data_IF_523683615007
#
_entry.id   IF_523683615007
#
_cell.length_a   1.000
_cell.length_b   1.000
_cell.length_c   1.000
_cell.angle_alpha   90.00
_cell.angle_beta   90.00
_cell.angle_gamma   90.00
#
_symmetry.space_group_name_H-M   'P 1'
#
loop_
_entity.id
_entity.type
_entity.pdbx_description
1 polymer ?
#
# COMPACT_ATOMS: atom_id res chain seq x y z
N UNK A 1 7.18 -25.93 -49.49
CA UNK A 1 6.09 -25.20 -48.70
C UNK A 1 6.56 -24.26 -47.59
N UNK A 2 6.18 -23.37 -48.04
CA UNK A 2 6.21 -21.97 -46.68
C UNK A 2 6.05 -22.50 -45.22
N UNK A 3 6.66 -21.76 -44.48
CA UNK A 3 6.63 -21.92 -43.27
C UNK A 3 5.54 -20.52 -43.22
N UNK A 4 4.27 -20.85 -42.12
CA UNK A 4 3.35 -19.61 -41.93
C UNK A 4 4.53 -18.96 -40.84
N UNK A 5 4.54 -17.06 -40.92
CA UNK A 5 4.71 -16.84 -39.79
C UNK A 5 3.90 -16.52 -38.31
N UNK A 6 4.96 -16.61 -37.01
CA UNK A 6 3.74 -16.10 -36.00
C UNK A 6 3.10 -15.44 -36.16
N UNK A 7 2.05 -15.33 -35.94
CA UNK A 7 1.18 -13.78 -35.51
C UNK A 7 1.65 -13.70 -34.12
N UNK A 8 2.12 -11.91 -34.26
CA UNK A 8 1.99 -11.50 -32.33
C UNK A 8 0.20 -11.67 -31.85
N UNK A 9 0.31 -12.29 -30.82
CA UNK A 9 -0.51 -12.35 -30.33
C UNK A 9 -0.97 -11.11 -29.62
N UNK A 10 -2.60 -10.58 -30.51
CA UNK A 10 -2.98 -9.06 -30.25
C UNK A 10 -3.05 -8.89 -28.47
N UNK A 11 -2.90 -9.81 -27.73
CA UNK A 11 -3.36 -9.70 -26.34
C UNK A 11 -1.65 -9.43 -25.91
N UNK A 12 -0.73 -9.33 -26.07
CA UNK A 12 0.82 -9.31 -25.73
C UNK A 12 1.15 -7.58 -26.27
N UNK A 13 0.20 -6.55 -26.07
CA UNK A 13 1.12 -4.91 -26.53
C UNK A 13 1.26 -4.20 -25.21
N UNK A 14 2.44 -4.27 -25.30
CA UNK A 14 2.91 -3.70 -24.01
C UNK A 14 3.58 -2.42 -23.96
N UNK A 15 3.32 -1.60 -23.34
CA UNK A 15 3.82 -0.47 -23.47
C UNK A 15 4.71 -0.27 -22.29
N UNK A 16 6.29 0.09 -22.76
CA UNK A 16 7.25 0.59 -21.55
C UNK A 16 7.64 1.90 -21.35
N UNK A 17 6.79 1.89 -19.75
CA UNK A 17 7.21 3.68 -19.10
C UNK A 17 8.60 3.55 -18.61
N UNK A 18 9.33 4.90 -18.61
CA UNK A 18 10.65 4.72 -18.26
C UNK A 18 9.97 6.08 -16.91
N UNK A 19 10.63 4.73 -15.65
CA UNK A 19 10.68 5.95 -14.35
C UNK A 19 11.21 7.21 -14.40
N UNK A 20 11.62 7.84 -14.98
CA UNK A 20 11.83 9.08 -15.57
C UNK A 20 10.93 10.47 -15.34
N UNK A 21 9.91 10.20 -14.93
CA UNK A 21 8.37 11.32 -14.96
C UNK A 21 7.82 11.16 -14.29
N UNK A 22 7.88 11.46 -12.54
CA UNK A 22 6.59 11.63 -11.71
C UNK A 22 7.27 12.61 -10.80
N UNK A 23 6.32 13.55 -10.52
CA UNK A 23 6.19 14.55 -9.51
C UNK A 23 5.14 15.30 -9.03
N UNK A 24 4.18 14.88 -8.79
CA UNK A 24 2.98 15.59 -7.95
C UNK A 24 3.13 15.20 -6.25
N UNK A 25 3.04 16.31 -5.05
CA UNK A 25 3.39 15.61 -3.84
C UNK A 25 4.27 15.23 -3.07
N UNK A 26 4.44 16.61 -2.29
CA UNK A 26 5.81 17.25 -1.96
C UNK A 26 6.45 16.32 -0.57
N UNK A 27 5.67 15.34 -0.38
CA UNK A 27 6.08 14.75 1.21
C UNK A 27 6.68 13.08 0.95
N UNK A 28 6.21 12.56 -0.54
CA UNK A 28 7.14 11.43 -1.11
C UNK A 28 8.28 11.04 -1.30
N UNK A 29 8.76 12.40 -1.91
CA UNK A 29 10.33 12.49 -2.70
C UNK A 29 11.30 12.59 -1.46
N UNK A 30 10.98 13.27 -0.21
CA UNK A 30 11.64 13.13 1.02
C UNK A 30 11.80 11.73 1.58
N UNK A 31 10.80 10.76 1.76
CA UNK A 31 10.88 9.28 2.13
C UNK A 31 11.68 8.59 0.83
N UNK A 32 12.23 8.73 -0.41
CA UNK A 32 12.68 8.09 -1.27
C UNK A 32 14.18 8.67 -1.33
N UNK A 33 14.64 9.84 -0.71
CA UNK A 33 15.78 10.37 -1.19
C UNK A 33 16.55 9.37 0.13
N UNK A 34 15.67 9.71 1.03
CA UNK A 34 16.34 8.87 2.51
C UNK A 34 16.69 7.16 2.61
N UNK A 35 15.68 6.87 1.84
CA UNK A 35 15.52 5.56 1.02
C UNK A 35 17.05 4.50 0.25
N UNK A 36 17.66 5.97 0.15
CA UNK A 36 18.33 5.35 -0.98
C UNK A 36 19.80 5.76 -0.11
N UNK A 37 19.90 6.54 0.76
CA UNK A 37 21.19 6.92 1.29
C UNK A 37 21.56 6.12 3.07
N UNK A 38 20.50 4.97 3.35
CA UNK A 38 20.76 3.61 3.87
C UNK A 38 21.19 2.92 3.25
N UNK A 39 21.06 2.64 1.86
CA UNK A 39 21.25 1.20 1.37
C UNK A 39 22.43 1.23 0.96
N UNK A 40 23.21 2.02 0.50
CA UNK A 40 24.73 2.35 0.22
C UNK A 40 25.74 2.66 1.25
N UNK A 41 25.29 3.18 2.50
CA UNK A 41 26.12 3.20 3.93
C UNK A 41 26.43 1.88 4.48
N UNK A 42 25.60 1.26 4.20
CA UNK A 42 25.90 -0.66 5.11
C UNK A 42 26.80 -1.01 4.05
N UNK A 43 27.26 -1.42 2.77
CA UNK A 43 27.93 -2.35 2.36
C UNK A 43 28.88 -1.84 1.48
N UNK A 44 29.28 -0.82 2.08
CA UNK A 44 30.55 0.41 1.19
C UNK A 44 31.45 0.32 2.06
N UNK A 45 32.03 -0.78 2.85
CA UNK A 45 33.01 -0.70 3.84
C UNK A 45 33.92 -1.75 3.25
N UNK A 46 34.49 -1.95 1.88
CA UNK A 46 36.09 -2.44 1.77
C UNK A 46 36.30 -2.07 0.16
N UNK A 47 37.01 -1.18 -0.63
CA UNK A 47 37.98 -1.66 -1.27
C UNK A 47 38.59 -0.28 -1.74
N UNK A 48 40.37 -0.09 -1.77
CA UNK A 48 40.21 1.73 -2.44
C UNK A 48 40.94 1.95 -3.55
N UNK A 49 40.64 3.39 -3.83
CA UNK A 49 40.81 3.15 -5.16
C UNK A 49 40.93 5.07 -5.30
N UNK A 50 42.29 5.71 -5.25
CA UNK A 50 42.70 7.04 -5.53
C UNK A 50 42.28 7.97 -6.98
N UNK A 51 41.64 9.46 -7.36
CA UNK A 51 41.51 10.13 -8.26
C UNK A 51 40.54 10.54 -8.64
N UNK A 52 40.09 11.85 -9.34
CA UNK A 52 41.24 12.91 -9.28
C UNK A 52 39.81 14.08 -9.19
N UNK A 53 39.70 15.26 -8.96
CA UNK A 53 39.34 16.44 -9.48
C UNK A 53 39.15 17.36 -10.83
N UNK A 54 38.61 16.91 -11.27
CA UNK A 54 38.05 18.70 -12.21
C UNK A 54 36.91 18.26 -13.42
N UNK A 55 36.21 19.50 -13.10
CA UNK A 55 35.30 19.68 -14.69
C UNK A 55 33.77 20.20 -13.96
N UNK A 56 33.49 21.80 -14.50
CA UNK A 56 32.86 22.44 -13.60
C UNK A 56 31.43 22.52 -14.58
N UNK A 57 29.89 22.50 -14.33
CA UNK A 57 28.47 22.16 -15.00
C UNK A 57 28.78 23.27 -16.08
N UNK A 58 28.08 22.19 -17.50
CA UNK A 58 27.20 23.24 -18.58
C UNK A 58 25.77 23.03 -18.53
N UNK A 59 24.93 23.97 -18.26
CA UNK A 59 24.33 24.35 -18.64
C UNK A 59 23.27 23.77 -19.75
N UNK A 60 22.25 22.94 -19.95
CA UNK A 60 21.11 23.50 -21.03
C UNK A 60 20.01 22.64 -20.93
N UNK A 61 18.34 23.33 -20.93
CA UNK A 61 17.48 22.94 -20.86
C UNK A 61 16.96 21.55 -20.45
N UNK A 62 16.02 21.87 -19.67
CA UNK A 62 14.89 21.02 -19.12
C UNK A 62 13.66 21.38 -19.81
N UNK A 63 12.86 20.10 -20.38
CA UNK A 63 11.19 20.39 -21.11
C UNK A 63 10.57 20.16 -19.89
N UNK A 64 9.67 20.84 -19.48
CA UNK A 64 8.23 21.07 -19.01
C UNK A 64 7.76 19.46 -19.65
N UNK A 65 7.35 18.74 -18.65
CA UNK A 65 6.26 17.29 -19.39
C UNK A 65 4.77 17.64 -19.13
N UNK A 66 3.64 17.93 -19.94
CA UNK A 66 2.80 18.73 -20.07
C UNK A 66 1.50 17.18 -19.99
N UNK A 67 0.40 17.87 -18.93
CA UNK A 67 -0.32 17.18 -18.69
C UNK A 67 -1.07 15.56 -19.20
N UNK A 68 -0.77 16.25 -20.52
CA UNK A 68 -0.84 15.23 -21.84
C UNK A 68 -0.61 13.97 -21.28
N UNK A 69 0.63 13.29 -21.10
CA UNK A 69 1.09 12.25 -21.47
C UNK A 69 1.06 11.44 -20.29
N UNK A 70 0.22 11.78 -19.23
CA UNK A 70 -0.59 10.67 -18.13
C UNK A 70 -1.75 9.94 -18.66
N UNK A 71 -2.39 10.56 -19.31
CA UNK A 71 -4.02 10.40 -20.07
C UNK A 71 -3.73 9.41 -21.27
N UNK A 72 -3.00 8.80 -22.15
CA UNK A 72 -3.01 8.40 -22.77
C UNK A 72 -2.59 6.89 -22.04
N UNK A 73 -1.85 6.51 -20.95
CA UNK A 73 -2.06 5.36 -20.14
C UNK A 73 -2.84 4.75 -19.34
N UNK A 74 -4.12 6.06 -19.24
CA UNK A 74 -5.18 5.39 -18.33
C UNK A 74 -6.10 5.37 -20.11
N UNK A 75 -6.10 5.73 -20.89
CA UNK A 75 -7.16 5.78 -21.99
C UNK A 75 -6.65 4.12 -22.31
N UNK A 76 -5.68 3.93 -22.78
CA UNK A 76 -5.91 2.09 -23.02
C UNK A 76 -5.97 1.36 -21.72
N UNK A 77 -5.84 1.45 -20.57
CA UNK A 77 -6.36 0.52 -19.13
C UNK A 77 -7.76 0.60 -19.43
N UNK A 78 -8.01 1.89 -20.08
CA UNK A 78 -9.89 2.13 -20.33
C UNK A 78 -10.23 1.07 -21.04
N UNK A 79 -9.61 1.36 -22.24
CA UNK A 79 -9.83 0.58 -23.33
C UNK A 79 -9.86 -1.16 -23.47
N UNK A 80 -8.81 -1.59 -22.74
CA UNK A 80 -8.56 -2.49 -22.80
C UNK A 80 -9.20 -3.92 -21.87
N UNK A 81 -9.53 -3.44 -20.80
CA UNK A 81 -10.68 -3.24 -19.70
C UNK A 81 -12.16 -3.55 -20.09
N UNK A 82 -12.48 -2.52 -21.19
CA UNK A 82 -13.88 -2.52 -21.97
C UNK A 82 -14.08 -3.79 -22.25
N UNK A 83 -12.79 -4.35 -23.28
CA UNK A 83 -12.63 -5.26 -24.60
C UNK A 83 -12.47 -6.33 -24.04
N UNK A 84 -11.07 -6.48 -22.93
CA UNK A 84 -10.90 -7.54 -22.32
C UNK A 84 -11.23 -8.24 -20.69
N UNK A 85 -11.78 -7.40 -20.00
CA UNK A 85 -11.85 -7.08 -19.09
C UNK A 85 -10.75 -7.08 -18.08
N UNK A 86 -9.40 -6.81 -18.79
CA UNK A 86 -8.23 -6.48 -18.12
C UNK A 86 -6.99 -6.14 -18.84
N UNK A 87 -6.12 -5.01 -18.40
CA UNK A 87 -5.18 -4.76 -18.95
C UNK A 87 -3.93 -5.01 -17.91
N UNK A 88 -2.56 -5.27 -18.42
CA UNK A 88 -1.18 -4.97 -17.42
C UNK A 88 -0.82 -3.77 -18.29
N UNK A 89 -0.17 -3.03 -17.07
CA UNK A 89 0.52 -1.79 -17.18
C UNK A 89 2.32 -2.71 -16.82
N UNK A 90 3.59 -1.73 -17.53
CA UNK A 90 4.57 -2.36 -17.73
C UNK A 90 5.46 -1.03 -17.13
N UNK A 91 6.14 -1.05 -16.14
CA UNK A 91 6.94 0.22 -15.55
C UNK A 91 8.83 -0.66 -15.82
N UNK A 92 9.57 0.12 -16.27
CA UNK A 92 10.76 0.05 -16.45
C UNK A 92 11.42 0.13 -14.93
N UNK A 93 12.72 -0.10 -14.60
CA UNK A 93 13.28 -0.18 -14.07
C UNK A 93 14.51 0.97 -14.04
N UNK A 94 15.02 1.41 -12.97
CA UNK A 94 16.20 2.41 -13.43
C UNK A 94 17.74 1.76 -13.10
N UNK A 95 18.44 2.38 -13.29
CA UNK A 95 19.79 1.70 -13.58
C UNK A 95 19.96 0.90 -12.31
N UNK A 96 20.25 -0.37 -12.25
CA UNK A 96 20.29 -1.31 -11.07
C UNK A 96 19.26 -1.56 -9.88
N UNK A 97 17.96 -0.68 -10.76
CA UNK A 97 16.77 -1.36 -9.93
C UNK A 97 15.72 -2.09 -11.13
N UNK A 98 14.59 -3.03 -10.21
CA UNK A 98 14.24 -3.85 -10.63
C UNK A 98 12.83 -2.87 -11.55
N UNK A 99 12.53 -3.68 -12.24
CA UNK A 99 11.00 -3.05 -13.22
C UNK A 99 10.19 -3.70 -12.62
N UNK A 100 8.61 -3.25 -12.94
CA UNK A 100 7.66 -4.06 -12.46
C UNK A 100 6.11 -3.90 -13.16
N UNK A 101 5.36 -5.32 -13.06
CA UNK A 101 4.51 -5.28 -13.78
C UNK A 101 3.22 -5.10 -13.04
N UNK A 102 1.84 -4.44 -13.08
CA UNK A 102 0.51 -4.83 -12.75
C UNK A 102 -0.74 -4.82 -13.64
N UNK A 103 -1.72 -5.42 -13.55
CA UNK A 103 -2.94 -5.88 -13.46
C UNK A 103 -3.67 -4.55 -12.81
N UNK A 104 -4.93 -4.27 -14.30
CA UNK A 104 -5.83 -3.37 -13.89
C UNK A 104 -7.15 -3.81 -14.66
N UNK A 105 -8.39 -3.66 -13.75
CA UNK A 105 -9.36 -4.47 -14.07
C UNK A 105 -9.96 -5.76 -14.15
N UNK A 106 -8.98 -6.70 -13.12
CA UNK A 106 -8.98 -8.26 -12.20
C UNK A 106 -9.92 -7.87 -11.42
N UNK A 107 -10.47 -7.15 -10.99
CA UNK A 107 -11.09 -6.03 -9.59
C UNK A 107 -12.23 -5.68 -9.81
N UNK A 108 -11.90 -4.69 -10.94
CA UNK A 108 -13.52 -4.29 -11.72
C UNK A 108 -14.26 -5.64 -12.58
N UNK A 109 -13.53 -6.45 -12.93
CA UNK A 109 -14.49 -7.85 -14.26
C UNK A 109 -14.70 -8.63 -13.15
N UNK A 110 -13.70 -9.27 -12.60
CA UNK A 110 -13.63 -10.28 -12.19
C UNK A 110 -13.63 -10.43 -10.68
N UNK A 111 -13.79 -9.56 -10.15
CA UNK A 111 -13.90 -9.79 -8.42
C UNK A 111 -12.64 -10.26 -7.70
N UNK A 112 -11.35 -10.13 -8.52
CA UNK A 112 -10.36 -10.95 -8.29
C UNK A 112 -9.22 -9.59 -7.74
N UNK A 113 -8.19 -9.33 -6.76
CA UNK A 113 -7.02 -8.60 -6.41
C UNK A 113 -6.83 -7.66 -7.83
N UNK A 114 -6.09 -7.06 -7.60
CA UNK A 114 -5.40 -6.62 -9.15
C UNK A 114 -3.49 -7.26 -8.54
N UNK A 115 -2.82 -7.93 -9.28
CA UNK A 115 -1.69 -8.61 -9.16
C UNK A 115 -0.59 -7.69 -9.90
N UNK A 116 0.42 -7.47 -8.75
CA UNK A 116 1.86 -6.94 -8.97
C UNK A 116 2.80 -7.74 -9.10
N UNK A 117 3.67 -7.83 -10.19
CA UNK A 117 4.92 -8.53 -9.73
C UNK A 117 6.17 -7.43 -10.35
N UNK A 118 6.75 -7.47 -9.26
CA UNK A 118 8.53 -7.06 -9.07
C UNK A 118 9.41 -8.29 -10.12
N UNK A 119 10.00 -7.47 -10.82
CA UNK A 119 10.84 -8.35 -11.86
C UNK A 119 12.23 -7.97 -11.39
N UNK A 120 13.16 -9.08 -11.10
CA UNK A 120 14.71 -9.57 -11.41
C UNK A 120 15.31 -8.82 -12.10
N UNK A 121 15.05 -7.67 -13.08
CA UNK A 121 15.84 -6.94 -14.08
C UNK A 121 14.66 -5.89 -14.29
N UNK A 122 16.01 -4.75 -14.76
CA UNK A 122 14.68 -3.28 -15.09
C UNK A 122 14.11 -3.17 -16.49
N UNK A 123 14.39 -4.27 -17.46
CA UNK A 123 12.99 -5.05 -18.16
C UNK A 123 12.02 -5.54 -17.51
N UNK A 124 10.61 -5.18 -17.21
CA UNK A 124 9.64 -5.47 -16.82
C UNK A 124 9.06 -6.91 -18.18
N UNK A 125 9.55 -6.59 -19.20
CA UNK A 125 9.37 -7.50 -20.41
C UNK A 125 9.47 -9.05 -20.20
N UNK A 126 10.64 -9.44 -19.53
CA UNK A 126 11.48 -10.80 -19.37
C UNK A 126 10.14 -11.13 -18.65
N UNK A 127 9.41 -10.78 -17.57
CA UNK A 127 8.13 -11.51 -16.84
C UNK A 127 6.57 -11.12 -17.71
N UNK A 128 6.53 -10.39 -18.60
CA UNK A 128 5.04 -9.89 -18.80
C UNK A 128 4.14 -10.88 -19.16
N UNK A 129 4.59 -12.37 -19.81
CA UNK A 129 3.74 -13.30 -20.32
C UNK A 129 3.53 -14.14 -19.02
N UNK A 130 4.26 -14.40 -17.88
CA UNK A 130 3.75 -14.80 -16.54
C UNK A 130 2.63 -14.06 -15.89
N UNK A 131 3.18 -12.95 -15.80
CA UNK A 131 1.39 -12.25 -15.39
C UNK A 131 0.37 -11.73 -16.58
N UNK A 132 0.47 -12.42 -17.49
CA UNK A 132 0.04 -12.36 -18.43
C UNK A 132 -0.81 -13.47 -18.39
N UNK A 133 -0.44 -14.85 -18.01
CA UNK A 133 -0.75 -16.00 -18.18
C UNK A 133 -1.78 -15.99 -16.49
N UNK A 134 -1.41 -14.91 -15.08
CA UNK A 134 -2.07 -15.70 -14.01
C UNK A 134 -3.22 -14.49 -14.74
N UNK A 135 -3.62 -13.62 -15.16
CA UNK A 135 -4.97 -12.43 -15.85
C UNK A 135 -5.53 -13.64 -16.97
N UNK A 136 -5.29 -14.28 -17.66
CA UNK A 136 -6.42 -15.33 -18.39
C UNK A 136 -6.17 -16.27 -17.44
N UNK A 137 -5.78 -17.04 -16.36
CA UNK A 137 -6.16 -17.73 -15.55
C UNK A 137 -7.41 -17.27 -14.79
N UNK A 138 -7.38 -15.88 -14.29
CA UNK A 138 -8.28 -15.39 -13.39
C UNK A 138 -9.49 -14.98 -14.64
N UNK A 139 -9.56 -14.57 -16.01
CA UNK A 139 -10.44 -15.03 -16.16
C UNK A 139 -11.27 -16.33 -16.82
N UNK A 140 -10.40 -17.29 -16.94
CA UNK A 140 -11.54 -18.44 -16.89
C UNK A 140 -11.66 -18.82 -15.51
N UNK A 141 -11.61 -17.89 -14.42
CA UNK A 141 -12.61 -18.31 -13.23
C UNK A 141 -11.56 -19.13 -11.99
N UNK A 142 -10.15 -18.72 -12.47
CA UNK A 142 -9.16 -19.18 -11.28
C UNK A 142 -8.76 -18.02 -10.22
N UNK A 143 -9.14 -18.43 -8.73
CA UNK A 143 -8.54 -17.75 -8.03
C UNK A 143 -7.64 -17.61 -7.40
N UNK A 144 -6.22 -16.60 -7.15
CA UNK A 144 -5.33 -16.80 -6.31
C UNK A 144 -5.50 -16.32 -5.00
N UNK A 145 -5.34 -16.77 -4.19
CA UNK A 145 -5.54 -16.13 -2.98
C UNK A 145 -4.09 -16.42 -2.31
N UNK A 146 -3.69 -15.14 -1.39
CA UNK A 146 -2.50 -15.21 -0.23
C UNK A 146 -2.54 -16.29 0.19
N UNK A 147 -0.79 -16.40 0.83
CA UNK A 147 -0.51 -17.83 1.46
C UNK A 147 -0.46 -18.96 0.63
N UNK A 148 -1.03 -19.35 -0.85
CA UNK A 148 -1.32 -20.52 -1.07
C UNK A 148 -0.13 -20.51 -2.46
N UNK A 149 0.37 -21.98 -2.19
CA UNK A 149 1.88 -22.11 -3.02
C UNK A 149 0.69 -22.45 -4.86
N UNK A 150 1.16 -21.78 -5.54
CA UNK A 150 0.78 -22.05 -6.68
C UNK A 150 2.11 -22.73 -7.90
N UNK A 151 2.34 -23.92 -8.36
CA UNK A 151 3.11 -24.70 -9.16
C UNK A 151 2.90 -23.92 -10.44
N UNK A 152 4.07 -24.09 -11.38
CA UNK A 152 4.24 -23.28 -12.29
C UNK A 152 3.81 -21.72 -12.88
N UNK A 153 3.95 -21.04 -11.86
CA UNK A 153 3.42 -20.12 -12.01
C UNK A 153 4.78 -19.00 -12.55
N UNK A 154 5.70 -19.52 -11.85
CA UNK A 154 6.54 -19.04 -12.35
C UNK A 154 7.77 -19.55 -13.30
N UNK A 155 7.28 -20.40 -14.54
CA UNK A 155 7.92 -21.06 -15.36
C UNK A 155 8.02 -22.38 -15.04
N UNK A 156 8.78 -23.52 -14.56
CA UNK A 156 9.17 -24.07 -13.72
C UNK A 156 8.98 -24.24 -12.07
N UNK A 157 9.05 -22.95 -11.85
CA UNK A 157 9.03 -23.01 -9.96
C UNK A 157 7.82 -22.43 -9.71
N UNK A 158 7.32 -22.66 -8.59
CA UNK A 158 6.38 -22.52 -7.88
C UNK A 158 6.14 -20.98 -7.50
N UNK A 159 4.76 -20.44 -7.51
CA UNK A 159 4.83 -18.81 -7.57
C UNK A 159 3.76 -18.76 -6.05
N UNK A 160 3.74 -17.44 -5.05
CA UNK A 160 3.22 -17.70 -4.29
C UNK A 160 2.59 -15.65 -4.62
N UNK A 161 1.30 -15.41 -3.59
CA UNK A 161 0.93 -14.20 -3.31
C UNK A 161 0.77 -13.83 -2.08
N UNK A 162 1.13 -12.40 -1.83
CA UNK A 162 0.81 -11.92 -0.64
C UNK A 162 -0.04 -10.91 -0.64
N UNK A 163 -0.63 -10.02 0.23
CA UNK A 163 -1.30 -8.33 0.33
C UNK A 163 -0.37 -7.73 0.09
N UNK A 164 -1.05 -6.50 -0.67
CA UNK A 164 -0.30 -5.10 -0.91
C UNK A 164 -0.61 -4.20 0.09
N UNK A 165 0.16 -3.66 1.40
CA UNK A 165 -0.33 -2.67 1.85
C UNK A 165 -0.74 -1.51 1.10
N UNK A 166 -1.81 -0.75 1.30
CA UNK A 166 -2.23 0.41 0.74
C UNK A 166 -1.20 1.57 0.44
N UNK A 167 -0.22 1.97 1.74
CA UNK A 167 0.62 2.84 1.28
C UNK A 167 1.18 2.84 0.40
N UNK A 168 1.49 1.67 -0.48
CA UNK A 168 2.38 1.57 -1.64
C UNK A 168 1.69 1.46 -2.92
N UNK A 169 0.37 2.09 -2.69
CA UNK A 169 -0.51 2.34 -4.47
C UNK A 169 0.24 3.38 -4.94
N UNK A 170 0.04 4.93 -4.35
CA UNK A 170 0.83 6.17 -4.71
C UNK A 170 2.07 5.61 -5.66
N UNK A 171 3.18 4.68 -4.80
CA UNK A 171 4.33 4.56 -5.30
C UNK A 171 4.36 3.70 -6.62
N UNK A 172 3.39 2.63 -6.47
CA UNK A 172 3.38 1.34 -7.65
C UNK A 172 2.04 1.44 -8.65
N UNK A 173 1.54 2.01 -8.43
CA UNK A 173 -0.17 1.72 -9.20
C UNK A 173 -1.10 2.87 -9.65
N UNK A 174 -0.15 3.63 -9.79
CA UNK A 174 -0.84 5.24 -10.09
C UNK A 174 -1.76 5.20 -11.25
N UNK A 175 -1.59 3.97 -12.49
CA UNK A 175 -2.53 4.45 -12.99
C UNK A 175 -3.86 3.53 -13.04
N UNK A 176 -3.89 2.56 -12.13
CA UNK A 176 -4.73 1.90 -11.44
C UNK A 176 -5.68 3.01 -10.69
N UNK A 177 -4.72 3.63 -9.66
CA UNK A 177 -5.87 4.40 -8.99
C UNK A 177 -6.25 5.54 -9.73
N UNK A 178 -5.69 5.92 -10.86
CA UNK A 178 -6.48 6.93 -12.30
C UNK A 178 -8.12 6.39 -12.94
N UNK A 179 -7.84 4.93 -12.70
CA UNK A 179 -8.72 4.16 -13.42
C UNK A 179 -9.99 3.92 -12.22
N UNK A 180 -9.75 3.25 -10.90
CA UNK A 180 -10.46 3.37 -9.63
C UNK A 180 -11.01 4.41 -9.59
N UNK A 181 -10.13 5.49 -9.32
CA UNK A 181 -10.61 6.79 -8.92
C UNK A 181 -11.04 6.74 -7.40
N UNK A 182 -9.71 5.59 -6.66
CA UNK A 182 -9.98 5.64 -5.15
C UNK A 182 -9.14 4.05 -5.05
N UNK A 183 -8.42 4.41 -3.57
CA UNK A 183 -7.79 3.02 -3.30
C UNK A 183 -8.81 1.35 -2.64
N UNK A 184 -9.89 1.65 -3.27
CA UNK A 184 -11.03 0.75 -2.98
C UNK A 184 -11.15 -0.19 -3.79
N UNK A 185 -9.71 -0.85 -3.73
CA UNK A 185 -9.35 -2.41 -4.49
C UNK A 185 -8.32 -3.27 -3.69
N UNK A 186 -8.98 -4.47 -3.68
CA UNK A 186 -7.45 -5.40 -3.37
C UNK A 186 -6.52 -5.07 -4.28
N UNK A 187 -4.88 -5.39 -4.03
CA UNK A 187 -3.97 -6.04 -4.53
C UNK A 187 -2.85 -6.83 -3.79
N UNK A 188 -2.93 -7.82 -4.65
CA UNK A 188 -1.54 -8.80 -3.99
C UNK A 188 -0.36 -8.89 -4.96
N UNK A 189 1.08 -8.92 -4.21
CA UNK A 189 1.92 -9.08 -4.76
C UNK A 189 2.77 -10.78 -5.38
N UNK A 190 2.75 -10.58 -6.43
CA UNK A 190 3.15 -11.89 -6.81
C UNK A 190 5.00 -12.27 -6.69
N UNK A 191 5.35 -13.49 -5.43
CA UNK A 191 6.49 -13.52 -5.61
C UNK A 191 6.79 -14.93 -6.66
N UNK A 192 8.29 -14.51 -6.35
CA UNK A 192 9.23 -15.82 -7.39
C UNK A 192 10.40 -16.33 -6.05
N UNK A 193 10.38 -17.32 -6.34
CA UNK A 193 11.12 -18.24 -5.32
C UNK A 193 12.82 -17.49 -6.03
N UNK A 194 13.75 -18.00 -4.94
CA UNK A 194 15.11 -18.13 -5.72
C UNK A 194 15.70 -19.15 -5.63
N UNK A 195 16.93 -20.23 -6.38
CA UNK A 195 17.54 -20.95 -6.91
C UNK A 195 16.87 -22.06 -6.34
N UNK A 196 17.09 -22.08 -4.36
CA UNK A 196 16.48 -23.30 -3.86
C UNK A 196 14.85 -23.36 -3.80
N UNK A 197 14.20 -22.53 -4.53
CA UNK A 197 12.70 -22.53 -4.07
C UNK A 197 12.34 -22.08 -2.97
N UNK A 198 13.17 -21.13 -2.12
CA UNK A 198 12.36 -20.42 -1.25
C UNK A 198 11.98 -18.74 -1.77
N UNK A 199 11.01 -18.56 -0.53
CA UNK A 199 10.41 -17.22 -0.74
C UNK A 199 10.72 -16.01 0.48
N UNK A 200 10.83 -14.95 0.06
CA UNK A 200 11.78 -13.79 0.87
C UNK A 200 11.05 -13.90 2.41
N UNK A 201 10.29 -14.28 3.03
CA UNK A 201 9.73 -14.80 4.18
C UNK A 201 10.54 -15.72 4.90
N UNK A 202 11.14 -16.60 3.87
CA UNK A 202 11.25 -17.95 4.87
C UNK A 202 13.27 -18.43 4.56
N UNK A 203 12.89 -18.98 5.95
CA UNK A 203 14.73 -19.29 6.57
C UNK A 203 15.43 -19.56 5.30
N UNK A 204 16.73 -18.99 4.93
CA UNK A 204 17.70 -19.29 4.20
C UNK A 204 17.05 -18.95 2.52
N UNK A 205 16.43 -18.07 2.38
CA UNK A 205 16.03 -17.17 1.26
C UNK A 205 17.67 -16.17 0.92
N UNK A 206 17.83 -16.27 -0.50
CA UNK A 206 18.73 -15.99 -0.96
C UNK A 206 19.07 -14.25 -0.79
N UNK A 207 20.28 -13.72 0.10
CA UNK A 207 20.10 -12.38 0.61
C UNK A 207 20.40 -11.34 -0.40
N UNK A 208 20.90 -11.95 -1.64
CA UNK A 208 21.26 -11.24 -2.85
C UNK A 208 19.96 -10.77 -3.48
N UNK A 209 19.35 -11.93 -3.11
CA UNK A 209 17.80 -11.52 -4.29
C UNK A 209 17.00 -10.82 -3.04
N UNK A 210 17.06 -10.92 -1.75
CA UNK A 210 16.04 -9.78 -0.68
C UNK A 210 15.60 -8.63 -1.53
N UNK A 211 16.75 -7.62 -1.48
CA UNK A 211 16.59 -5.97 -2.01
C UNK A 211 15.90 -5.94 -3.30
N UNK A 212 15.53 -7.46 -4.17
CA UNK A 212 14.66 -7.10 -6.02
C UNK A 212 13.41 -7.55 -5.50
N UNK A 213 13.04 -7.45 -4.37
CA UNK A 213 11.34 -8.45 -4.51
C UNK A 213 10.89 -7.94 -3.09
N UNK A 214 10.84 -6.30 -2.62
CA UNK A 214 10.53 -6.03 -1.16
C UNK A 214 9.41 -6.71 -1.11
N UNK A 215 8.75 -6.58 0.59
CA UNK A 215 7.94 -7.46 0.83
C UNK A 215 6.34 -6.55 0.85
N UNK A 216 5.78 -6.30 0.11
CA UNK A 216 5.09 -4.84 0.15
C UNK A 216 3.33 -5.55 1.14
N UNK A 217 3.53 -6.37 1.33
CA UNK A 217 2.56 -6.39 3.01
C UNK A 217 3.35 -5.67 4.41
N UNK A 218 4.44 -5.55 3.84
CA UNK A 218 5.08 -4.31 5.16
C UNK A 218 4.46 -2.98 4.70
N UNK A 219 4.36 -2.38 5.66
CA UNK A 219 4.13 -1.00 5.55
C UNK A 219 5.32 -0.17 5.63
N UNK A 220 5.90 -0.55 6.57
CA UNK A 220 7.58 -0.15 6.87
C UNK A 220 8.44 -0.62 5.58
N UNK A 221 8.92 0.58 5.07
CA UNK A 221 10.12 1.09 4.14
C UNK A 221 11.22 -0.06 4.61
N UNK A 222 11.77 0.31 6.00
CA UNK A 222 12.77 -0.75 5.61
C UNK A 222 13.04 -2.11 6.36
N UNK A 223 11.42 -2.34 6.72
CA UNK A 223 11.10 -3.67 6.85
C UNK A 223 10.82 -4.69 5.49
N UNK A 224 9.92 -4.10 4.82
CA UNK A 224 9.83 -4.47 3.34
C UNK A 224 10.96 -5.14 2.43
N UNK A 225 12.35 -4.27 2.51
CA UNK A 225 13.52 -4.50 2.09
C UNK A 225 14.23 -5.33 3.23
N UNK A 226 14.09 -5.76 4.10
CA UNK A 226 15.33 -6.62 4.92
C UNK A 226 15.07 -7.70 4.99
N UNK A 227 15.98 -8.27 4.86
CA UNK A 227 16.24 -10.23 4.74
C UNK A 227 15.40 -10.71 5.86
N UNK A 228 15.01 -11.92 5.33
CA UNK A 228 13.54 -12.33 6.71
C UNK A 228 14.29 -12.54 7.93
N UNK A 229 16.04 -12.52 8.02
CA UNK A 229 16.29 -13.39 9.69
C UNK A 229 16.39 -11.59 10.67
N UNK A 230 16.65 -10.52 9.30
CA UNK A 230 16.46 -8.67 10.11
C UNK A 230 15.29 -8.43 10.26
N UNK A 231 14.02 -8.30 9.02
CA UNK A 231 13.29 -8.23 10.15
C UNK A 231 12.63 -9.03 10.80
N UNK A 232 12.45 -10.37 11.28
CA UNK A 232 11.96 -11.06 12.56
C UNK A 232 12.70 -10.49 13.88
N UNK A 233 13.91 -9.49 14.04
CA UNK A 233 14.45 -8.83 14.61
C UNK A 233 14.05 -7.42 14.80
N UNK A 234 13.18 -6.99 14.04
CA UNK A 234 12.06 -5.58 14.15
C UNK A 234 10.69 -6.16 13.75
N UNK A 235 10.08 -7.51 14.37
CA UNK A 235 8.96 -8.03 13.98
C UNK A 235 8.16 -7.92 14.93
N UNK A 236 7.18 -6.50 14.87
CA UNK A 236 6.47 -6.24 15.88
C UNK A 236 4.95 -6.83 15.83
N UNK A 237 4.09 -6.75 14.57
CA UNK A 237 2.74 -7.01 14.01
C UNK A 237 2.87 -8.50 13.82
N UNK A 238 3.44 -9.67 13.76
CA UNK A 238 3.21 -11.06 13.75
C UNK A 238 2.41 -12.00 14.38
N UNK A 239 1.64 -11.13 15.63
CA UNK A 239 0.74 -11.41 16.27
C UNK A 239 -0.43 -10.47 17.01
N UNK A 240 -0.84 -9.44 16.20
CA UNK A 240 -1.86 -8.63 16.15
C UNK A 240 -3.10 -8.95 16.05
N UNK A 241 -4.44 -9.38 16.41
CA UNK A 241 -5.21 -10.10 16.01
C UNK A 241 -6.16 -8.36 15.65
N UNK A 242 -6.21 -8.69 14.33
CA UNK A 242 -6.95 -7.71 13.58
C UNK A 242 -8.45 -7.42 13.22
N UNK A 243 -9.12 -8.29 14.62
CA UNK A 243 -10.26 -9.06 14.13
C UNK A 243 -11.58 -7.73 15.34
N UNK A 244 -12.30 -7.13 13.82
CA UNK A 244 -13.16 -6.02 14.85
C UNK A 244 -13.05 -6.20 16.28
N UNK A 245 -13.42 -7.22 16.57
CA UNK A 245 -13.72 -7.23 18.23
C UNK A 245 -12.71 -7.16 19.37
N UNK A 246 -11.35 -7.18 18.84
CA UNK A 246 -9.94 -6.76 19.03
C UNK A 246 -9.38 -5.77 19.48
N UNK A 247 -9.64 -4.86 18.45
CA UNK A 247 -9.47 -3.62 17.76
C UNK A 247 -10.07 -2.46 17.84
N UNK A 248 -11.53 -2.75 18.23
CA UNK A 248 -12.68 -1.68 18.21
C UNK A 248 -13.41 -1.82 19.37
N UNK A 249 -13.43 -0.36 20.27
CA UNK A 249 -14.23 -0.31 20.89
C UNK A 249 -15.74 -0.36 21.27
N UNK A 250 -16.52 -1.15 22.20
CA UNK A 250 -18.25 -1.17 21.64
C UNK A 250 -18.61 0.31 21.53
N UNK A 251 -19.24 0.59 20.51
CA UNK A 251 -20.12 1.64 20.39
C UNK A 251 -21.05 1.85 21.79
N UNK A 252 -21.57 0.62 22.13
CA UNK A 252 -22.52 0.54 23.64
C UNK A 252 -22.49 1.19 25.04
N UNK A 253 -21.21 1.67 24.99
CA UNK A 253 -20.99 2.76 25.89
C UNK A 253 -21.51 3.96 25.75
N UNK A 254 -22.64 3.51 26.64
CA UNK A 254 -23.94 5.18 26.45
C UNK A 254 -23.07 6.44 26.47
N UNK A 255 -23.28 7.10 25.26
CA UNK A 255 -22.68 8.24 25.03
C UNK A 255 -21.80 8.37 23.99
N UNK A 256 -21.15 7.51 23.59
CA UNK A 256 -20.09 7.81 22.79
C UNK A 256 -20.17 8.65 20.78
N UNK A 257 -21.83 8.43 20.64
CA UNK A 257 -22.23 8.34 19.26
C UNK A 257 -22.47 10.00 19.45
N UNK A 258 -22.93 10.26 20.22
CA UNK A 258 -23.32 12.08 20.67
C UNK A 258 -22.01 12.71 20.77
N UNK A 259 -20.88 12.37 21.10
CA UNK A 259 -19.23 12.94 21.16
C UNK A 259 -19.02 13.25 19.94
N UNK A 260 -19.58 12.30 18.68
CA UNK A 260 -19.30 13.01 17.60
C UNK A 260 -20.15 14.31 17.25
N UNK A 261 -20.75 14.84 17.96
CA UNK A 261 -21.56 16.39 17.37
C UNK A 261 -20.49 17.21 16.91
N UNK A 262 -19.15 17.51 17.36
CA UNK A 262 -18.24 18.26 16.61
C UNK A 262 -17.33 18.02 15.11
N UNK A 263 -17.75 16.22 14.83
CA UNK A 263 -17.20 15.74 13.67
C UNK A 263 -18.33 15.74 12.22
N UNK A 264 -19.68 16.50 12.78
CA UNK A 264 -20.86 16.18 12.01
C UNK A 264 -20.88 16.99 11.09
N UNK A 265 -20.02 18.44 10.94
CA UNK A 265 -19.84 18.74 9.88
C UNK A 265 -19.03 18.54 8.42
N UNK A 266 -18.04 17.43 8.98
CA UNK A 266 -17.56 16.43 8.34
C UNK A 266 -18.18 15.17 7.43
N UNK A 267 -18.54 14.66 8.69
CA UNK A 267 -18.96 12.74 8.91
C UNK A 267 -20.10 13.00 8.21
N UNK A 268 -21.35 14.03 8.18
CA UNK A 268 -22.96 14.29 8.07
C UNK A 268 -23.88 13.77 9.38
N UNK A 269 -24.65 14.11 9.25
CA UNK A 269 -25.53 14.35 10.57
C UNK A 269 -25.99 12.92 10.36
N UNK A 270 -26.72 12.25 9.31
CA UNK A 270 -27.17 10.64 9.32
C UNK A 270 -26.20 9.45 9.05
N UNK A 271 -24.99 9.90 9.81
CA UNK A 271 -24.15 8.82 9.85
C UNK A 271 -23.88 8.10 10.93
N UNK A 272 -23.89 6.55 10.98
CA UNK A 272 -24.16 5.69 12.20
C UNK A 272 -22.69 5.60 12.54
N UNK A 273 -22.39 5.23 14.20
CA UNK A 273 -21.18 4.55 14.26
C UNK A 273 -21.21 3.51 14.10
N UNK A 274 -19.96 2.66 13.98
CA UNK A 274 -19.88 1.68 13.93
C UNK A 274 -18.73 1.20 14.76
N UNK A 275 -17.93 1.40 15.12
CA UNK A 275 -17.00 1.59 15.99
C UNK A 275 -15.82 1.95 16.31
N UNK A 276 -15.41 2.31 17.52
CA UNK A 276 -14.00 3.47 17.80
C UNK A 276 -12.65 2.36 17.78
N UNK A 277 -11.91 2.83 17.08
CA UNK A 277 -10.55 2.03 17.10
C UNK A 277 -9.55 2.40 18.53
N UNK A 278 -8.80 1.53 18.90
CA UNK A 278 -8.06 1.83 20.00
C UNK A 278 -7.43 3.01 20.13
N UNK A 279 -6.97 3.53 18.78
CA UNK A 279 -6.13 4.97 18.70
C UNK A 279 -7.44 5.79 18.70
N UNK A 280 -8.56 5.95 18.98
CA UNK A 280 -9.54 7.14 18.77
C UNK A 280 -10.00 7.38 17.13
N UNK A 281 -9.89 6.92 16.34
CA UNK A 281 -10.76 6.62 15.17
C UNK A 281 -11.73 6.08 14.72
N UNK A 282 -12.48 6.24 13.72
CA UNK A 282 -13.83 6.13 14.09
C UNK A 282 -14.32 5.25 12.52
N UNK A 283 -14.83 4.15 12.55
CA UNK A 283 -15.55 3.62 11.14
C UNK A 283 -17.40 4.01 11.61
N UNK A 284 -17.36 4.52 10.31
CA UNK A 284 -18.64 5.01 9.78
C UNK A 284 -19.66 4.29 9.17
N UNK A 285 -21.27 4.12 9.09
CA UNK A 285 -21.84 3.48 7.88
C UNK A 285 -22.87 5.30 8.17
N UNK A 286 -22.87 5.50 6.22
CA UNK A 286 -23.35 6.01 5.80
C UNK A 286 -24.77 6.08 5.51
N UNK A 287 -26.04 6.31 5.42
CA UNK A 287 -27.27 6.15 4.59
C UNK A 287 -27.56 5.30 3.63
N UNK A 288 -26.33 4.93 2.52
CA UNK A 288 -26.98 4.31 1.65
C UNK A 288 -26.01 3.22 1.93
N UNK A 289 -25.56 2.67 3.15
CA UNK A 289 -24.60 1.89 3.21
C UNK A 289 -22.91 1.76 3.61
N UNK A 290 -22.70 2.42 2.80
CA UNK A 290 -21.22 2.74 2.33
C UNK A 290 -20.36 2.73 3.70
N UNK A 291 -18.99 2.14 3.73
CA UNK A 291 -18.05 2.62 4.94
C UNK A 291 -17.28 3.59 4.81
N UNK A 292 -17.30 4.15 6.04
CA UNK A 292 -15.96 5.50 5.98
C UNK A 292 -15.53 5.56 7.52
N UNK A 293 -13.98 5.92 6.96
CA UNK A 293 -13.12 6.14 8.04
C UNK A 293 -12.54 7.43 8.38
N UNK A 294 -13.15 7.88 10.06
CA UNK A 294 -12.78 8.91 10.19
C UNK A 294 -11.47 8.99 10.85
N UNK A 295 -10.33 9.94 10.30
CA UNK A 295 -8.96 9.77 11.24
C UNK A 295 -9.03 11.24 11.75
N UNK A 296 -8.97 10.98 13.19
CA UNK A 296 -9.43 12.27 14.34
C UNK A 296 -7.88 12.58 14.38
N UNK A 297 -7.08 11.53 13.93
CA UNK A 297 -5.56 12.45 14.34
C UNK A 297 -4.98 13.58 12.58
N UNK A 298 -5.62 13.45 11.63
CA UNK A 298 -5.45 14.30 10.56
C UNK A 298 -6.87 14.96 10.47
N UNK A 299 -7.73 14.61 10.76
CA UNK A 299 -9.32 15.11 10.43
C UNK A 299 -9.93 14.96 9.15
N UNK A 300 -9.68 13.51 8.48
CA UNK A 300 -10.15 13.28 7.25
C UNK A 300 -10.88 12.37 7.43
N UNK A 301 -12.09 12.26 6.30
CA UNK A 301 -12.75 10.84 6.00
C UNK A 301 -12.64 10.70 5.25
N UNK A 302 -12.53 9.47 5.03
CA UNK A 302 -12.22 8.63 3.82
C UNK A 302 -13.33 7.37 3.46
N UNK A 303 -13.74 6.81 2.35
CA UNK A 303 -15.13 5.75 2.18
C UNK A 303 -13.66 4.75 2.06
N UNK A 304 -13.82 3.77 3.02
CA UNK A 304 -12.96 2.56 2.95
C UNK A 304 -13.83 1.24 2.49
N UNK A 305 -15.00 1.41 2.22
CA UNK A 305 -15.79 0.20 1.88
C UNK A 305 -17.06 0.37 1.29
N UNK A 306 -17.33 -0.69 0.50
CA UNK A 306 -19.17 -0.10 0.38
C UNK A 306 -20.25 -0.77 0.81
N UNK A 307 -20.23 -1.73 1.76
CA UNK A 307 -20.79 -2.11 3.26
C UNK A 307 -19.80 -3.08 4.24
N UNK A 308 -19.94 -3.41 5.36
CA UNK A 308 -19.86 -4.00 5.92
C UNK A 308 -19.01 -5.56 5.99
N UNK A 309 -19.26 -5.89 5.29
CA UNK A 309 -18.88 -7.37 4.78
C UNK A 309 -17.91 -7.25 3.84
N UNK A 310 -17.67 -6.19 3.03
CA UNK A 310 -16.76 -6.11 2.32
C UNK A 310 -15.31 -4.85 3.61
N UNK A 311 -15.67 -4.49 4.27
CA UNK A 311 -15.09 -3.50 5.48
C UNK A 311 -14.64 -4.73 6.24
N UNK A 312 -15.17 -5.16 6.59
CA UNK A 312 -14.83 -6.96 7.17
C UNK A 312 -13.53 -7.33 6.62
N UNK A 313 -13.94 -7.87 5.24
CA UNK A 313 -12.53 -8.37 4.20
C UNK A 313 -11.38 -8.10 4.04
N UNK A 314 -11.34 -6.52 4.19
CA UNK A 314 -10.53 -5.62 4.01
C UNK A 314 -9.49 -5.50 5.08
N UNK A 315 -10.23 -5.84 6.83
CA UNK A 315 -9.29 -5.02 7.87
C UNK A 315 -7.93 -6.02 8.11
N UNK A 316 -8.02 -7.04 7.54
CA UNK A 316 -6.38 -7.86 7.58
C UNK A 316 -5.46 -6.85 6.68
N UNK A 317 -5.91 -6.57 5.90
CA UNK A 317 -5.09 -6.18 4.98
C UNK A 317 -4.68 -4.52 5.04
N UNK A 318 -5.68 -3.99 5.18
CA UNK A 318 -5.84 -2.35 5.73
C UNK A 318 -5.64 -1.68 6.93
N UNK A 319 -6.57 -2.73 7.90
CA UNK A 319 -6.21 -2.68 9.51
C UNK A 319 -4.83 -1.70 9.76
N UNK A 320 -3.62 -2.28 9.52
CA UNK A 320 -2.31 -1.98 10.26
C UNK A 320 -2.28 -0.56 10.15
N UNK A 321 -2.96 0.48 8.77
CA UNK A 321 -3.11 1.89 8.92
C UNK A 321 -4.32 2.45 9.66
N UNK A 322 -5.43 1.88 9.25
CA UNK A 322 -6.72 2.43 9.82
C UNK A 322 -6.78 2.51 11.78
N UNK A 323 -5.50 1.47 12.35
CA UNK A 323 -5.60 1.07 13.94
C UNK A 323 -4.54 1.49 14.48
N UNK A 324 -3.73 2.52 13.57
CA UNK A 324 -2.24 2.43 13.74
C UNK A 324 -1.44 1.69 14.37
N UNK A 325 -1.32 0.24 13.78
CA UNK A 325 -1.09 -0.58 14.29
C UNK A 325 0.44 -1.17 15.01
N UNK A 326 0.99 -0.33 13.91
CA UNK A 326 2.75 0.29 14.83
C UNK A 326 2.69 1.00 16.19
N UNK A 327 2.24 1.92 15.88
CA UNK A 327 2.11 2.82 18.09
C UNK A 327 1.43 1.53 18.47
N UNK A 328 0.20 1.04 18.73
CA UNK A 328 -0.29 0.18 19.35
C UNK A 328 0.52 -0.94 19.53
N UNK A 329 1.64 -1.39 18.70
CA UNK A 329 2.99 -2.34 19.35
C UNK A 329 4.16 -1.63 19.99
N UNK A 330 4.28 -0.68 19.51
CA UNK A 330 5.26 -0.11 20.51
C UNK A 330 4.98 -0.14 21.87
N UNK A 331 3.46 0.36 21.71
CA UNK A 331 2.98 0.53 23.50
C UNK A 331 3.16 -0.43 24.13
N UNK A 332 2.44 -1.88 23.28
CA UNK A 332 2.56 -2.85 23.97
C UNK A 332 3.62 -3.46 24.03
N UNK A 333 4.91 -3.27 23.41
CA UNK A 333 5.95 -3.85 23.70
C UNK A 333 6.43 -2.93 24.88
N UNK A 334 6.60 -1.90 25.24
CA UNK A 334 6.95 -1.27 26.51
C UNK A 334 5.89 -1.55 28.09
N UNK A 335 4.56 -2.16 27.63
CA UNK A 335 3.96 -2.60 28.20
C UNK A 335 2.87 -2.00 28.75
N UNK A 336 1.99 -0.93 28.01
CA UNK A 336 1.99 0.15 28.27
C UNK A 336 0.07 -0.58 28.15
N UNK A 337 -0.63 -0.69 28.82
CA UNK A 337 -2.15 -1.52 29.21
C UNK A 337 -2.62 -0.23 28.54
N UNK A 338 -3.99 -0.34 27.86
CA UNK A 338 -5.02 0.63 28.36
C UNK A 338 -6.01 0.17 29.20
N UNK A 339 -6.44 1.16 29.78
CA UNK A 339 -7.46 0.57 30.44
C UNK A 339 -8.87 0.34 30.23
N UNK A 340 -9.46 -0.30 30.73
CA UNK A 340 -11.07 -0.53 30.05
C UNK A 340 -11.97 0.66 29.49
N UNK A 341 -12.41 0.57 28.63
CA UNK A 341 -13.25 1.66 28.00
C UNK A 341 -12.85 2.82 27.82
N UNK A 342 -11.53 2.85 27.86
CA UNK A 342 -10.75 4.01 27.57
C UNK A 342 -9.98 3.77 25.89
N UNK A 343 -9.41 4.59 24.95
CA UNK A 343 -9.02 4.99 24.25
C UNK A 343 -7.48 5.73 23.98
N UNK A 344 -6.22 5.17 23.22
CA UNK A 344 -5.16 5.67 22.99
C UNK A 344 -5.56 7.18 22.99
N UNK A 345 -5.49 8.10 22.83
CA UNK A 345 -5.53 9.42 21.98
C UNK A 345 -4.49 10.68 21.63
N UNK A 346 -3.62 11.24 20.77
CA UNK A 346 -2.76 11.63 20.87
C UNK A 346 -2.66 13.03 21.86
N UNK A 347 -1.37 13.14 22.76
CA UNK A 347 -1.26 14.51 23.28
C UNK A 347 -1.19 15.53 22.55
N UNK A 348 -0.42 15.99 21.02
CA UNK A 348 -0.71 16.23 20.14
C UNK A 348 -1.31 15.96 18.88
N UNK A 349 -2.06 16.59 18.42
CA UNK A 349 -2.93 15.63 16.93
C UNK A 349 -1.93 16.08 15.85
N UNK A 350 -1.66 14.76 15.47
CA UNK A 350 -0.77 14.91 14.15
C UNK A 350 -1.08 15.76 13.41
N UNK A 351 -2.13 16.23 12.74
CA UNK A 351 -2.59 17.71 12.08
C UNK A 351 -1.65 19.12 12.65
N UNK A 352 -1.82 19.02 13.93
CA UNK A 352 -1.15 20.16 14.73
C UNK A 352 0.09 19.69 15.02
N UNK A 353 0.99 18.79 14.30
CA UNK A 353 2.38 18.56 14.00
C UNK A 353 2.74 17.29 15.21
N UNK A 354 2.01 16.87 15.53
CA UNK A 354 2.30 16.21 16.57
C UNK A 354 2.93 14.53 15.99
N UNK A 355 4.07 13.87 16.66
CA UNK A 355 4.52 13.17 16.22
C UNK A 355 3.40 11.19 16.27
N UNK A 356 4.07 10.49 15.30
CA UNK A 356 3.21 9.43 15.49
C UNK A 356 4.16 8.15 15.96
N UNK A 357 4.19 8.71 17.68
CA UNK A 357 5.65 7.99 18.83
C UNK A 357 4.37 7.40 19.79
N UNK A 358 4.75 6.55 20.77
CA UNK A 358 4.01 6.25 22.72
C UNK A 358 4.54 7.31 23.09
N UNK A 359 5.47 8.33 23.08
CA UNK A 359 6.06 9.66 23.57
C UNK A 359 4.76 10.63 23.62
N UNK A 360 3.35 10.11 22.80
CA UNK A 360 3.10 11.25 21.86
C UNK A 360 1.39 10.75 22.72
N UNK A 361 1.13 10.04 23.81
CA UNK A 361 0.00 9.35 23.75
C UNK A 361 -0.32 9.80 24.90
N UNK A 362 -1.71 10.05 25.57
CA UNK A 362 -2.67 10.11 26.27
C UNK A 362 -3.77 8.67 26.73
N UNK A 363 -3.94 8.75 27.31
CA UNK A 363 -5.79 7.36 27.99
C UNK A 363 -6.75 8.14 28.27
N UNK A 364 -7.57 8.20 27.60
CA UNK A 364 -8.79 8.88 27.49
C UNK A 364 -10.44 8.03 27.02
N UNK A 365 -11.17 8.43 28.05
CA UNK A 365 -12.62 7.65 27.56
C UNK A 365 -12.69 8.51 25.68
N UNK A 366 -13.65 7.47 24.96
CA UNK A 366 -13.53 7.63 23.83
C UNK A 366 -14.49 8.69 23.35
N UNK A 367 -15.34 9.14 24.34
CA UNK A 367 -16.26 10.35 24.47
C UNK A 367 -15.25 12.11 24.72
N UNK A 368 -14.67 11.70 25.71
CA UNK A 368 -13.74 12.60 25.68
C UNK A 368 -12.70 13.17 24.49
N UNK A 369 -12.22 11.93 23.74
CA UNK A 369 -11.05 12.08 22.73
C UNK A 369 -12.25 12.55 21.49
N UNK A 370 -12.96 12.23 21.50
CA UNK A 370 -14.06 12.41 19.85
C UNK A 370 -14.36 13.72 19.92
N UNK A 371 -14.60 14.69 21.47
CA UNK A 371 -15.10 15.52 21.10
C UNK A 371 -13.77 16.43 21.38
N UNK A 372 -13.16 16.31 22.10
CA UNK A 372 -11.54 17.06 21.89
C UNK A 372 -11.04 17.07 20.56
N UNK A 373 -10.53 16.34 19.94
CA UNK A 373 -9.95 16.25 18.46
C UNK A 373 -11.00 16.74 17.60
N UNK A 374 -12.54 17.02 17.50
CA UNK A 374 -13.37 17.04 16.59
C UNK A 374 -13.29 18.91 17.16
N UNK A 375 -13.45 19.60 17.89
CA UNK A 375 -13.54 21.03 18.05
C UNK A 375 -12.29 21.35 17.65
N UNK A 376 -10.74 20.93 17.96
CA UNK A 376 -9.36 20.88 17.28
C UNK A 376 -9.62 21.17 15.70
N UNK A 377 -10.11 20.02 15.10
CA UNK A 377 -10.07 19.98 13.52
C UNK A 377 -11.42 20.97 12.98
N UNK A 378 -12.54 21.35 13.59
CA UNK A 378 -13.71 22.40 13.52
C UNK A 378 -12.72 23.23 13.10
N UNK A 379 -11.96 24.08 14.12
CA UNK A 379 -11.47 25.16 14.49
C UNK A 379 -10.67 25.35 13.06
N UNK A 380 -9.71 24.30 13.15
CA UNK A 380 -9.01 24.34 11.47
C UNK A 380 -9.19 24.47 10.73
N UNK A 381 -10.58 24.17 10.28
CA UNK A 381 -11.35 23.89 9.40
C UNK A 381 -12.25 24.95 8.84
N UNK A 382 -13.14 25.86 9.42
CA UNK A 382 -13.15 27.00 9.98
C UNK A 382 -11.99 28.13 9.60
N UNK A 383 -11.05 27.94 9.79
CA UNK A 383 -9.73 28.86 9.18
C UNK A 383 -9.12 28.36 8.15
N UNK A 384 -9.85 27.73 6.95
CA UNK A 384 -9.40 27.40 5.27
C UNK A 384 -10.16 28.40 4.44
#
# INVERSE_FOLDING_TARGET
MPVAGAEADPHLRHHLFRKGFLRIMHNAWLVAVLVFVVTIGVVGFAISGRADRSGQPSSTAGPEATELDAQEPLEWAQSDVERFGWHIVAVEGGAGEPGYLFTIGLWRTYRHPEVLLIVPSSDPMVLAKNLHAVGQAVSRGQRFEPGTSYPGLMGKHPGMFRPIHVSWYPLYLETALGFYGSEAFPVIQQFWPDGNGRFPWQDGFDEGSAGLQPRLEEFEVGKANLPPRLAAEFSGLDGFDFRPETVLVDPGSSGTESSLAPWRWLIGEDTRLLGVTLMGDVFLQDPKGKIRWLDTGQGQVERVAENEEEWRRMLPSHGPRWLHAEVLEQLRAAGIELPPGQVFSWRLLPMLGGSLSPDNIDMVPPAVHLTASGRQAQALGHCG
#
